data_IF_426606490965
#
_entry.id   IF_426606490965
#
_cell.length_a   1.000
_cell.length_b   1.000
_cell.length_c   1.000
_cell.angle_alpha   90.00
_cell.angle_beta   90.00
_cell.angle_gamma   90.00
#
_symmetry.space_group_name_H-M   'P 1'
#
loop_
_entity.id
_entity.type
_entity.pdbx_description
1 polymer ?
#
# COMPACT_ATOMS: atom_id res chain seq x y z
N UNK A 1 4.06 5.62 12.93
CA UNK A 1 4.02 3.98 13.42
C UNK A 1 2.99 3.56 13.13
N UNK A 2 1.37 4.12 13.17
CA UNK A 2 0.09 3.45 12.87
C UNK A 2 -0.44 2.64 11.66
N UNK A 3 0.48 3.53 10.51
CA UNK A 3 0.29 3.75 9.41
C UNK A 3 1.25 2.96 8.66
N UNK A 4 2.56 2.67 9.09
CA UNK A 4 3.84 1.77 9.09
C UNK A 4 3.10 0.67 9.30
N UNK A 5 2.85 0.30 10.51
CA UNK A 5 2.50 -0.85 11.33
C UNK A 5 1.46 -1.45 10.02
N UNK A 6 0.09 -0.75 9.85
CA UNK A 6 -0.61 -0.97 8.65
C UNK A 6 -0.03 -2.11 7.37
N UNK A 7 0.75 -1.16 7.07
CA UNK A 7 1.23 -1.20 5.42
C UNK A 7 2.25 -2.41 5.44
N UNK A 8 3.11 -2.91 7.14
CA UNK A 8 3.93 -3.87 7.46
C UNK A 8 3.07 -5.00 7.22
N UNK A 9 2.07 -5.33 7.74
CA UNK A 9 1.05 -6.64 7.94
C UNK A 9 0.10 -6.67 6.65
N UNK A 10 -0.05 -5.48 6.27
CA UNK A 10 -0.52 -6.16 4.72
C UNK A 10 0.33 -6.64 3.72
N UNK A 11 1.41 -6.30 3.75
CA UNK A 11 2.85 -6.15 2.72
C UNK A 11 2.91 -8.13 3.15
N UNK A 12 3.30 -8.81 4.27
CA UNK A 12 3.49 -9.71 4.94
C UNK A 12 2.08 -10.63 4.29
N UNK A 13 0.97 -10.46 4.79
CA UNK A 13 -0.30 -10.76 4.67
C UNK A 13 -0.36 -11.56 2.79
N UNK A 14 -0.15 -10.44 1.95
CA UNK A 14 0.28 -10.34 0.74
C UNK A 14 0.87 -11.36 -0.02
N UNK A 15 2.26 -10.97 0.90
CA UNK A 15 3.39 -12.50 0.58
C UNK A 15 3.09 -13.50 0.80
N UNK A 16 2.05 -13.41 2.00
CA UNK A 16 1.84 -15.01 2.28
C UNK A 16 0.55 -15.63 2.17
N UNK A 17 -0.30 -14.92 0.47
CA UNK A 17 -1.20 -15.15 -0.10
C UNK A 17 -2.52 -15.11 0.30
N UNK A 18 -2.17 -13.94 1.28
CA UNK A 18 -3.75 -13.55 1.18
C UNK A 18 -4.42 -12.31 0.04
N UNK A 19 -5.55 -12.76 -0.38
CA UNK A 19 -6.03 -11.44 -1.82
C UNK A 19 -6.79 -10.71 -1.44
N UNK A 20 -6.63 -10.05 -0.14
CA UNK A 20 -7.94 -8.79 0.09
C UNK A 20 -7.69 -8.88 1.46
N UNK A 21 -7.61 -7.56 1.78
CA UNK A 21 -7.39 -7.21 3.39
C UNK A 21 -8.79 -6.23 3.58
N UNK A 22 -9.13 -6.37 4.56
CA UNK A 22 -10.49 -5.28 4.78
C UNK A 22 -10.17 -4.38 6.30
N UNK A 23 -10.08 -3.54 6.34
CA UNK A 23 -9.88 -2.93 7.94
C UNK A 23 -11.19 -2.36 8.47
N UNK A 24 -11.01 -2.49 9.54
CA UNK A 24 -12.63 -2.63 10.76
C UNK A 24 -13.47 -1.56 10.68
N UNK A 25 -13.54 -0.70 11.17
CA UNK A 25 -14.08 0.91 10.95
C UNK A 25 -13.55 1.71 10.27
N UNK A 26 -14.22 1.81 9.04
CA UNK A 26 -14.00 2.81 8.33
C UNK A 26 -13.50 3.99 8.82
N UNK A 27 -14.73 4.62 10.16
CA UNK A 27 -14.66 6.17 11.06
C UNK A 27 -15.27 6.02 12.16
N UNK A 28 -14.77 6.73 12.97
CA UNK A 28 -14.75 6.92 14.54
C UNK A 28 -14.66 8.35 14.48
N UNK A 29 -15.40 8.36 15.85
CA UNK A 29 -15.29 9.64 16.63
C UNK A 29 -13.39 9.57 17.53
N UNK A 30 -13.44 11.03 17.69
CA UNK A 30 -12.30 10.87 18.47
C UNK A 30 -12.19 10.28 19.74
N UNK A 31 -12.64 9.65 20.68
CA UNK A 31 -12.87 8.74 21.77
C UNK A 31 -12.74 7.09 21.11
N UNK A 32 -12.70 7.11 19.81
CA UNK A 32 -13.19 5.72 19.10
C UNK A 32 -14.17 4.96 19.22
N UNK A 33 -15.41 5.67 19.28
CA UNK A 33 -16.70 5.28 19.32
C UNK A 33 -18.20 5.77 18.13
N UNK A 34 -18.93 5.35 18.93
CA UNK A 34 -19.54 4.79 19.46
C UNK A 34 -19.18 3.39 19.82
N UNK A 35 -19.29 2.79 20.86
CA UNK A 35 -19.19 1.62 21.21
C UNK A 35 -19.70 0.96 22.71
N UNK A 36 -20.80 0.16 22.41
CA UNK A 36 -21.93 0.00 23.43
C UNK A 36 -21.40 -0.89 24.71
N UNK A 37 -19.76 -1.27 24.17
CA UNK A 37 -19.26 -1.90 25.56
C UNK A 37 -18.19 -1.41 26.20
N UNK A 38 -17.75 0.01 25.55
CA UNK A 38 -16.61 0.93 25.55
C UNK A 38 -15.25 0.38 25.12
N UNK A 39 -15.52 -0.26 24.07
CA UNK A 39 -14.25 -1.57 23.45
C UNK A 39 -13.62 -0.07 22.39
N UNK A 40 -13.02 1.30 22.48
CA UNK A 40 -13.02 1.91 21.56
C UNK A 40 -10.98 1.37 21.27
N UNK A 41 -11.52 2.06 19.71
CA UNK A 41 -10.63 1.93 18.79
C UNK A 41 -10.07 3.13 17.84
N UNK A 42 -8.94 2.81 17.41
CA UNK A 42 -8.38 3.95 16.15
C UNK A 42 -9.33 3.64 14.69
N UNK A 43 -9.62 4.74 14.01
CA UNK A 43 -10.26 4.19 12.81
C UNK A 43 -9.23 5.24 11.92
N UNK A 44 -9.29 4.84 10.17
CA UNK A 44 -8.78 5.82 9.51
C UNK A 44 -9.35 7.68 9.16
N UNK A 45 -10.49 7.41 9.13
CA UNK A 45 -11.72 8.74 9.40
C UNK A 45 -11.74 9.09 10.79
N UNK A 46 -11.48 10.04 11.31
CA UNK A 46 -11.95 10.32 12.55
C UNK A 46 -13.10 11.66 12.39
N UNK A 47 -14.29 11.83 12.64
CA UNK A 47 -15.08 12.63 12.23
C UNK A 47 -15.72 13.23 13.77
N UNK A 48 -15.32 14.07 13.86
CA UNK A 48 -15.64 14.88 14.75
C UNK A 48 -15.85 16.70 14.18
N UNK A 49 -15.16 16.86 13.06
CA UNK A 49 -15.89 18.09 12.61
C UNK A 49 -16.23 18.37 11.23
N UNK A 50 -17.01 18.99 10.64
CA UNK A 50 -17.41 19.36 9.76
C UNK A 50 -16.40 18.82 7.97
N UNK A 51 -14.61 18.37 8.40
CA UNK A 51 -13.86 18.03 7.88
C UNK A 51 -13.59 16.92 8.33
N UNK A 52 -13.40 15.96 7.91
CA UNK A 52 -13.16 14.15 8.27
C UNK A 52 -11.52 14.32 8.53
N UNK A 53 -10.82 14.42 10.02
CA UNK A 53 -9.65 14.74 10.17
C UNK A 53 -8.90 12.82 9.21
N UNK A 54 -8.31 13.04 8.54
CA UNK A 54 -7.39 11.49 7.67
C UNK A 54 -5.92 11.36 8.75
N UNK A 55 -6.32 10.11 9.60
CA UNK A 55 -4.78 9.50 10.19
C UNK A 55 -4.11 8.86 9.02
N UNK A 56 -2.70 8.84 9.63
CA UNK A 56 -1.87 8.41 8.79
C UNK A 56 -1.76 6.79 8.24
N UNK A 57 -2.91 6.04 8.62
CA UNK A 57 -3.30 4.56 8.41
C UNK A 57 -4.07 4.33 7.16
N UNK A 58 -4.93 6.00 7.29
CA UNK A 58 -5.50 6.00 5.79
C UNK A 58 -4.55 6.15 4.44
N UNK A 59 -3.61 6.95 4.56
CA UNK A 59 -2.41 7.13 3.99
C UNK A 59 -1.85 5.63 3.10
N UNK A 60 -1.48 5.01 4.30
CA UNK A 60 -1.04 3.76 4.19
C UNK A 60 -1.92 3.02 3.45
N UNK A 61 -3.04 2.51 3.77
CA UNK A 61 -4.25 1.79 2.90
C UNK A 61 -4.28 2.33 1.70
N UNK A 62 -3.89 3.18 1.82
CA UNK A 62 -4.56 4.32 0.04
C UNK A 62 -3.67 3.41 -1.00
N UNK A 63 -2.01 3.49 -0.53
CA UNK A 63 -0.55 2.80 -1.20
C UNK A 63 -1.25 1.58 -1.97
N UNK A 64 -2.21 0.38 -1.09
CA UNK A 64 -2.31 -0.79 -1.92
C UNK A 64 -3.47 -0.38 -2.20
N UNK A 65 -4.87 0.22 -1.75
CA UNK A 65 -5.87 0.16 -2.53
C UNK A 65 -6.41 0.87 -3.55
N UNK A 66 -5.27 2.10 -3.83
CA UNK A 66 -5.71 2.71 -5.19
C UNK A 66 -5.08 2.30 -6.42
N UNK A 67 -3.89 1.46 -5.81
CA UNK A 67 -3.14 0.73 -7.01
C UNK A 67 -2.70 -0.62 -7.42
N UNK A 68 -3.33 -1.36 -6.22
CA UNK A 68 -3.64 -3.01 -6.34
C UNK A 68 -5.06 -3.07 -6.75
N UNK A 69 -4.98 -3.54 -8.02
CA UNK A 69 -6.78 -3.42 -8.56
C UNK A 69 -7.30 -4.54 -7.84
N UNK A 70 -8.71 -5.02 -7.81
CA UNK A 70 -9.74 -6.27 -8.05
C UNK A 70 -8.73 -7.14 -9.16
N UNK A 71 -8.88 -8.41 -9.02
CA UNK A 71 -8.09 -9.31 -10.02
C UNK A 71 -6.79 -9.05 -10.17
N UNK A 72 -6.12 -8.15 -10.12
CA UNK A 72 -4.40 -8.05 -9.70
C UNK A 72 -3.73 -9.30 -9.23
N UNK A 73 -2.62 -9.68 -9.69
CA UNK A 73 -1.79 -11.15 -9.66
C UNK A 73 -0.76 -10.63 -8.92
N UNK A 74 -0.82 -11.20 -7.46
CA UNK A 74 1.09 -10.86 -7.11
C UNK A 74 2.09 -11.78 -7.89
N UNK A 75 3.18 -10.89 -8.25
CA UNK A 75 4.87 -11.89 -8.76
C UNK A 75 5.64 -12.24 -7.83
N UNK A 76 6.19 -12.81 -7.76
CA UNK A 76 7.57 -12.57 -6.76
C UNK A 76 8.27 -11.43 -7.13
N UNK A 77 8.71 -10.90 -5.85
CA UNK A 77 9.36 -9.39 -5.52
C UNK A 77 10.58 -9.82 -4.50
N UNK A 78 11.66 -9.39 -4.44
CA UNK A 78 12.64 -9.59 -3.04
C UNK A 78 13.33 -8.31 -3.06
N UNK A 79 13.27 -7.77 -2.05
CA UNK A 79 14.43 -6.90 -1.78
C UNK A 79 15.34 -7.63 -1.40
N UNK A 80 17.26 -6.83 -1.42
CA UNK A 80 18.16 -7.46 -1.57
C UNK A 80 18.62 -6.19 -0.28
N UNK A 81 17.76 -5.22 0.62
CA UNK A 81 18.03 -5.19 1.86
C UNK A 81 17.27 -5.19 2.63
N UNK A 82 17.41 -6.17 3.85
CA UNK A 82 15.95 -6.96 4.36
C UNK A 82 15.27 -5.49 5.21
N UNK A 83 15.73 -4.28 5.21
CA UNK A 83 15.25 -3.00 6.13
C UNK A 83 14.03 -2.55 5.14
N UNK A 84 13.70 -2.97 3.96
CA UNK A 84 12.71 -2.66 2.66
C UNK A 84 11.99 -3.97 2.48
N UNK A 85 10.29 -3.33 3.01
CA UNK A 85 9.42 -4.47 3.02
C UNK A 85 8.91 -3.88 1.50
N UNK A 86 8.59 -5.16 1.02
CA UNK A 86 8.25 -5.06 -0.70
C UNK A 86 7.21 -5.89 -1.10
N UNK A 87 6.07 -5.82 -1.82
CA UNK A 87 4.74 -6.49 -2.81
C UNK A 87 4.89 -5.88 -4.01
N UNK A 88 4.73 -7.35 -4.69
CA UNK A 88 4.35 -6.26 -6.09
C UNK A 88 3.26 -7.11 -6.40
N UNK A 89 2.39 -6.35 -7.72
CA UNK A 89 1.27 -7.36 -8.16
C UNK A 89 0.96 -6.61 -9.65
N UNK A 90 1.04 -7.56 -10.90
CA UNK A 90 0.52 -7.33 -12.33
C UNK A 90 -1.03 -6.46 -12.15
N UNK A 91 -1.70 -5.65 -12.44
CA UNK A 91 -2.68 -5.02 -12.38
C UNK A 91 -2.82 -5.38 -14.49
N UNK A 92 -4.06 -6.07 -14.37
CA UNK A 92 -4.09 -6.37 -15.94
C UNK A 92 -5.39 -4.96 -16.55
N UNK A 93 -5.17 -4.79 -17.92
CA UNK A 93 -5.66 -4.24 -18.24
C UNK A 93 -6.96 -4.00 -18.47
N UNK A 94 -7.87 -3.94 -18.87
CA UNK A 94 -9.33 -3.70 -19.31
C UNK A 94 -9.34 -3.84 -20.88
N UNK A 95 -8.95 -5.49 -21.15
CA UNK A 95 -9.26 -5.81 -22.43
C UNK A 95 -10.28 -5.58 -23.29
N UNK A 96 -10.65 -4.30 -23.95
CA UNK A 96 -11.65 -4.43 -25.03
C UNK A 96 -12.35 -3.07 -24.95
N UNK A 97 -12.33 -2.06 -24.44
CA UNK A 97 -12.92 -1.14 -23.81
C UNK A 97 -12.32 0.44 -24.43
N UNK A 98 -12.57 1.18 -25.34
CA UNK A 98 -12.05 1.81 -25.47
C UNK A 98 -11.39 3.28 -24.31
N UNK A 99 -10.52 3.19 -23.86
CA UNK A 99 -9.86 3.86 -23.03
C UNK A 99 -8.85 2.93 -22.14
N UNK A 100 -8.66 1.80 -22.65
CA UNK A 100 -7.97 0.62 -21.96
C UNK A 100 -6.69 1.25 -21.13
N UNK A 101 -6.97 0.52 -20.20
CA UNK A 101 -5.46 0.88 -18.90
C UNK A 101 -4.62 0.06 -19.30
N UNK A 102 -3.29 0.37 -20.11
CA UNK A 102 -2.22 -1.04 -20.29
C UNK A 102 -2.10 -1.57 -18.85
N UNK A 103 -1.78 -2.91 -19.28
CA UNK A 103 -1.01 -3.86 -17.97
C UNK A 103 -0.13 -2.89 -17.09
N UNK A 104 -0.12 -2.69 -15.89
CA UNK A 104 1.26 -2.32 -15.28
C UNK A 104 1.61 -3.26 -13.99
N UNK A 105 2.96 -2.94 -13.41
CA UNK A 105 3.07 -3.53 -12.27
C UNK A 105 3.07 -2.38 -11.23
N UNK A 106 2.58 -2.99 -9.73
CA UNK A 106 2.46 -1.74 -8.85
C UNK A 106 3.73 -2.31 -8.09
N UNK A 107 4.69 -1.82 -7.38
CA UNK A 107 5.28 -2.25 -6.15
C UNK A 107 5.07 -1.26 -5.57
N UNK A 108 5.01 -1.87 -4.19
CA UNK A 108 4.85 -1.17 -2.70
C UNK A 108 5.78 -1.36 -2.12
N UNK A 109 6.68 -0.08 -1.87
CA UNK A 109 8.32 -0.17 -0.93
C UNK A 109 7.66 0.34 0.30
N UNK A 110 8.06 -0.02 1.75
CA UNK A 110 7.75 0.26 2.75
C UNK A 110 9.21 0.45 3.78
N UNK A 111 9.47 1.78 3.91
CA UNK A 111 11.04 2.04 5.03
C UNK A 111 10.93 1.83 6.14
N UNK A 112 10.83 1.29 6.82
CA UNK A 112 10.41 2.04 8.58
C UNK A 112 11.04 1.93 9.60
N UNK A 113 12.54 2.37 8.97
CA UNK A 113 13.92 2.48 9.64
C UNK A 113 13.79 3.92 9.54
N UNK A 114 14.75 4.79 10.43
CA UNK A 114 15.27 5.65 10.86
C UNK A 114 16.44 6.68 9.62
N UNK A 115 16.51 5.73 8.69
CA UNK A 115 17.66 6.27 7.65
C UNK A 115 16.66 6.22 6.30
N UNK A 116 17.18 7.25 5.52
CA UNK A 116 17.34 7.29 3.96
C UNK A 116 17.81 6.15 3.41
N UNK A 117 17.10 5.27 2.27
CA UNK A 117 17.53 3.96 1.52
C UNK A 117 17.54 4.44 0.45
N UNK A 118 18.75 4.50 -0.35
CA UNK A 118 18.75 4.11 -2.00
C UNK A 118 18.37 3.05 -2.39
N UNK A 119 18.08 2.62 -3.21
CA UNK A 119 17.66 1.45 -4.11
C UNK A 119 17.60 1.83 -5.52
N UNK A 120 17.81 0.16 -6.15
CA UNK A 120 17.78 -0.01 -7.51
C UNK A 120 16.26 -0.75 -7.78
N UNK A 121 15.30 -0.04 -8.42
CA UNK A 121 13.99 -1.05 -8.68
C UNK A 121 14.25 -1.53 -10.16
N UNK A 122 14.27 -2.75 -10.45
CA UNK A 122 14.46 -3.79 -11.28
C UNK A 122 13.63 -4.49 -11.67
N UNK A 123 12.48 -4.12 -12.56
CA UNK A 123 11.49 -5.04 -13.27
C UNK A 123 11.76 -6.05 -13.90
N UNK A 124 11.26 -7.20 -14.35
CA UNK A 124 11.97 -7.91 -15.63
C UNK A 124 10.99 -6.94 -17.01
N UNK A 125 12.23 -7.10 -18.03
CA UNK A 125 11.27 -6.64 -18.95
C UNK A 125 11.73 -5.21 -19.29
N UNK A 126 12.05 -4.56 -17.87
CA UNK A 126 11.97 -2.94 -18.22
C UNK A 126 13.63 -3.27 -17.52
N UNK A 127 14.58 -1.51 -17.62
CA UNK A 127 15.18 -0.88 -17.24
C UNK A 127 15.06 -0.88 -15.72
N UNK A 128 16.55 -0.30 -15.17
CA UNK A 128 16.63 -0.15 -13.80
C UNK A 128 16.38 1.32 -13.39
N UNK A 129 15.87 1.77 -12.54
CA UNK A 129 15.89 2.90 -12.13
C UNK A 129 16.16 3.10 -10.89
N UNK A 130 16.90 3.87 -9.82
CA UNK A 130 17.42 4.46 -8.90
C UNK A 130 16.37 5.44 -8.11
N UNK A 131 16.09 4.77 -7.22
CA UNK A 131 15.14 5.98 -6.26
C UNK A 131 15.62 5.72 -4.66
N UNK A 132 14.89 6.72 -3.97
CA UNK A 132 15.28 6.65 -2.68
C UNK A 132 14.30 6.40 -1.53
N UNK A 133 14.51 5.79 -0.55
CA UNK A 133 13.07 6.08 0.58
C UNK A 133 13.48 6.57 1.83
N UNK A 134 13.02 7.35 1.78
CA UNK A 134 13.30 8.23 2.90
C UNK A 134 12.86 7.49 4.13
N UNK A 135 13.43 7.95 5.29
CA UNK A 135 13.19 7.49 6.65
C UNK A 135 11.39 7.28 6.71
N UNK A 136 11.03 6.55 7.74
CA UNK A 136 9.34 6.37 7.49
C UNK A 136 8.79 6.24 6.41
N UNK A 137 8.84 5.99 5.55
CA UNK A 137 8.29 6.30 4.38
C UNK A 137 7.60 4.97 3.63
N UNK A 138 6.75 5.33 2.83
CA UNK A 138 5.90 4.37 1.76
C UNK A 138 5.97 5.13 0.39
N UNK A 139 6.27 4.11 -0.70
CA UNK A 139 6.23 4.18 -2.18
C UNK A 139 5.29 3.31 -2.85
N UNK A 140 4.33 3.74 -3.96
CA UNK A 140 4.24 2.72 -4.70
C UNK A 140 4.28 3.18 -6.33
N UNK A 141 5.26 2.71 -6.83
CA UNK A 141 5.62 3.05 -8.04
C UNK A 141 4.82 1.82 -9.39
N UNK A 142 4.47 2.58 -9.64
CA UNK A 142 3.83 2.28 -11.35
C UNK A 142 4.84 2.29 -12.35
N UNK A 143 4.55 0.74 -12.85
CA UNK A 143 5.75 0.56 -14.05
C UNK A 143 4.67 -0.58 -15.14
N UNK A 144 4.77 0.85 -16.18
CA UNK A 144 3.98 0.42 -16.80
C UNK A 144 4.48 -0.92 -18.20
N UNK A 145 3.90 -1.34 -18.45
CA UNK A 145 4.26 -2.60 -19.43
C UNK A 145 4.06 -2.33 -20.83
N UNK A 146 5.21 -2.43 -21.84
CA UNK A 146 5.62 -2.19 -23.27
C UNK A 146 4.42 -3.47 -23.75
N UNK A 147 3.45 -3.76 -24.51
CA UNK A 147 2.68 -4.24 -24.99
C UNK A 147 3.55 -5.84 -25.73
#
# INVERSE_FOLDING_TARGET
>A
KLGERYAMNMIADMNSGTEGWLDWNLCLDHKGGPNHAKNFCVAPLILNHEVPQLQPCYWFLLHFARFIRPGAQRVVCSSSRDVLEVTAWINLGDRGAPGTTPDNVAVVVLNQSDQDIDFWLKVAGSGAVQLMAPAHSIHTIIVEREP
#
